data_IF_124452847407
#
_entry.id   IF_124452847407
#
_cell.length_a   1.000
_cell.length_b   1.000
_cell.length_c   1.000
_cell.angle_alpha   90.00
_cell.angle_beta   90.00
_cell.angle_gamma   90.00
#
_symmetry.space_group_name_H-M   'P 1'
#
loop_
_entity.id
_entity.type
_entity.pdbx_description
1 polymer ?
#
# COMPACT_ATOMS: atom_id res chain seq x y z
N UNK A 1 3.28 -15.67 27.80
CA UNK A 1 3.79 -14.33 28.06
C UNK A 1 3.93 -13.60 27.31
N UNK A 2 3.67 -12.11 27.29
CA UNK A 2 3.60 -11.16 25.93
C UNK A 2 4.73 -10.64 25.99
N UNK A 3 5.57 -10.05 24.95
CA UNK A 3 6.60 -9.15 24.63
C UNK A 3 6.91 -7.65 25.80
N UNK A 4 5.75 -7.23 25.80
CA UNK A 4 6.08 -5.85 26.92
C UNK A 4 5.99 -6.35 28.14
N UNK A 5 5.76 -8.08 28.81
CA UNK A 5 6.36 -8.61 29.70
C UNK A 5 7.66 -9.06 30.48
N UNK A 6 8.48 -8.80 29.19
CA UNK A 6 10.12 -9.12 29.21
C UNK A 6 10.85 -8.31 30.15
N UNK A 7 11.75 -8.38 31.26
CA UNK A 7 12.68 -7.53 31.67
C UNK A 7 13.25 -6.66 31.09
N UNK A 8 13.88 -6.84 29.75
CA UNK A 8 14.52 -5.98 29.01
C UNK A 8 13.45 -5.04 27.91
N UNK A 9 12.12 -5.28 27.97
CA UNK A 9 11.24 -4.66 27.22
C UNK A 9 11.17 -3.18 27.06
N UNK A 10 11.82 -2.12 26.17
CA UNK A 10 11.32 -2.61 24.84
C UNK A 10 12.57 -2.64 23.63
N UNK A 11 13.94 -2.83 24.94
CA UNK A 11 14.82 -3.55 24.04
C UNK A 11 15.01 -4.87 22.94
N UNK A 12 14.57 -4.12 22.02
CA UNK A 12 14.82 -5.43 20.64
C UNK A 12 16.61 -5.73 20.43
N UNK A 13 16.68 -7.08 19.48
CA UNK A 13 17.31 -7.51 18.99
C UNK A 13 16.97 -8.30 17.71
N UNK A 14 17.96 -8.49 16.96
CA UNK A 14 17.50 -8.69 15.72
C UNK A 14 19.13 -9.73 14.99
N UNK A 15 19.16 -10.17 14.41
CA UNK A 15 20.23 -10.62 13.57
C UNK A 15 20.39 -10.05 12.15
N UNK A 16 21.09 -8.71 11.69
CA UNK A 16 21.29 -8.38 10.36
C UNK A 16 22.24 -9.01 9.51
N UNK A 17 22.83 -10.39 9.38
CA UNK A 17 22.92 -10.77 8.50
C UNK A 17 21.83 -12.02 7.98
N UNK A 18 20.93 -12.26 8.64
CA UNK A 18 19.98 -12.75 8.01
C UNK A 18 18.97 -11.69 7.38
N UNK A 19 19.24 -10.43 7.78
CA UNK A 19 18.34 -9.28 6.84
C UNK A 19 19.35 -8.46 6.12
N UNK A 20 19.99 -8.57 6.08
CA UNK A 20 20.87 -7.89 4.74
C UNK A 20 20.95 -7.92 3.37
N UNK A 21 20.97 -9.28 2.76
CA UNK A 21 20.48 -9.88 1.86
C UNK A 21 18.96 -9.11 0.80
N UNK A 22 17.92 -8.96 1.90
CA UNK A 22 16.84 -8.20 1.64
C UNK A 22 16.90 -6.92 1.38
N UNK A 23 17.69 -6.02 2.67
CA UNK A 23 17.98 -5.16 2.60
C UNK A 23 18.43 -4.14 0.97
N UNK A 24 19.47 -5.21 0.99
CA UNK A 24 20.47 -4.62 -0.25
C UNK A 24 19.46 -4.96 -1.25
N UNK A 25 18.43 -5.65 -1.84
CA UNK A 25 17.49 -6.00 -2.77
C UNK A 25 16.35 -4.69 -2.48
N UNK A 26 15.59 -4.18 -1.38
CA UNK A 26 15.15 -3.08 -1.48
C UNK A 26 15.13 -2.21 -1.19
N UNK A 27 17.06 -1.51 -1.36
CA UNK A 27 17.59 -0.76 -1.66
C UNK A 27 17.72 -0.41 -3.47
N UNK A 28 17.96 -1.44 -4.12
CA UNK A 28 17.97 -1.53 -5.68
C UNK A 28 16.76 -1.46 -5.74
N UNK A 29 15.20 -1.89 -5.17
CA UNK A 29 14.47 -1.50 -5.44
C UNK A 29 13.92 -0.08 -5.59
N UNK A 30 14.04 0.57 -4.71
CA UNK A 30 13.95 1.74 -4.47
C UNK A 30 14.84 2.79 -5.37
N UNK A 31 15.61 2.32 -5.18
CA UNK A 31 16.45 3.04 -6.57
C UNK A 31 16.04 3.07 -7.88
N UNK A 32 15.42 1.93 -8.31
CA UNK A 32 15.08 1.53 -9.68
C UNK A 32 13.66 2.24 -9.92
N UNK A 33 12.40 2.51 -8.51
CA UNK A 33 11.36 2.78 -8.90
C UNK A 33 11.55 4.24 -8.88
N UNK A 34 12.79 5.23 -8.15
CA UNK A 34 12.76 6.93 -8.33
C UNK A 34 13.42 6.95 -9.80
N UNK A 35 14.22 6.15 -10.00
CA UNK A 35 15.19 5.91 -11.83
C UNK A 35 13.96 5.91 -12.30
N UNK A 36 12.94 5.22 -12.42
CA UNK A 36 12.28 5.82 -13.39
C UNK A 36 10.83 6.53 -13.23
N UNK A 37 10.39 7.04 -12.01
CA UNK A 37 9.55 7.91 -12.03
C UNK A 37 10.75 9.44 -12.57
N UNK A 38 11.62 9.58 -12.33
CA UNK A 38 12.45 10.55 -13.24
C UNK A 38 12.34 10.37 -14.65
N UNK A 39 11.89 9.42 -15.26
CA UNK A 39 11.96 9.10 -16.96
C UNK A 39 10.53 9.65 -17.47
N UNK A 40 9.38 9.53 -16.43
CA UNK A 40 7.81 9.26 -16.99
C UNK A 40 7.68 10.74 -16.82
N UNK A 41 7.92 11.76 -16.27
CA UNK A 41 7.42 12.86 -15.52
C UNK A 41 6.36 12.63 -15.18
N UNK A 42 6.04 11.66 -14.67
CA UNK A 42 4.39 11.32 -13.97
C UNK A 42 4.74 11.49 -12.62
N UNK A 43 5.45 11.95 -12.11
CA UNK A 43 5.46 12.07 -10.43
C UNK A 43 4.41 11.94 -9.44
N UNK A 44 3.58 13.12 -10.20
CA UNK A 44 2.09 13.09 -9.23
C UNK A 44 1.44 12.13 -9.26
N UNK A 45 1.30 11.50 -10.76
CA UNK A 45 0.03 10.64 -11.21
C UNK A 45 0.35 9.29 -10.12
N UNK A 46 1.74 8.98 -10.37
CA UNK A 46 2.21 7.73 -9.34
C UNK A 46 2.31 8.27 -7.76
N UNK A 47 2.19 9.31 -7.30
CA UNK A 47 1.90 9.31 -5.86
C UNK A 47 0.50 9.59 -6.07
N UNK A 48 -0.47 10.14 -6.45
CA UNK A 48 -1.94 10.22 -6.43
C UNK A 48 -2.15 8.64 -6.31
N UNK A 49 -1.79 7.41 -7.20
CA UNK A 49 -2.11 5.96 -7.11
C UNK A 49 -1.84 5.68 -6.21
N UNK A 50 -0.76 5.59 -5.44
CA UNK A 50 0.03 4.84 -4.44
C UNK A 50 -0.93 5.66 -3.14
N UNK A 51 -0.84 7.16 -2.70
CA UNK A 51 -2.01 7.39 -1.92
C UNK A 51 -3.40 6.45 -2.20
N UNK A 52 -3.93 6.71 -2.99
CA UNK A 52 -5.38 6.35 -3.31
C UNK A 52 -5.55 4.35 -2.84
N UNK A 53 -4.04 3.38 -2.81
CA UNK A 53 -3.84 2.37 -2.77
C UNK A 53 -4.33 2.28 -1.14
N UNK A 54 -3.15 2.94 -0.63
CA UNK A 54 -2.93 3.38 0.38
C UNK A 54 -4.25 3.35 1.67
N UNK A 55 -4.79 4.12 1.33
CA UNK A 55 -6.45 4.77 1.72
C UNK A 55 -7.67 3.47 1.79
N UNK A 56 -7.32 2.83 0.21
CA UNK A 56 -8.60 1.69 -0.04
C UNK A 56 -7.73 0.60 1.11
N UNK A 57 -6.73 0.00 1.04
CA UNK A 57 -6.06 -0.81 1.94
C UNK A 57 -5.59 -0.91 3.17
N UNK A 58 -5.91 0.33 3.57
CA UNK A 58 -5.60 0.38 5.37
C UNK A 58 -6.98 0.41 5.81
N UNK A 59 -7.90 0.71 5.02
CA UNK A 59 -9.59 0.49 5.44
C UNK A 59 -9.92 -1.04 5.25
N UNK A 60 -9.29 -1.66 3.72
CA UNK A 60 -9.60 -3.04 3.95
C UNK A 60 -8.92 -3.89 4.99
N UNK A 61 -8.37 -3.19 5.44
CA UNK A 61 -7.22 -4.49 6.73
C UNK A 61 -7.89 -4.39 7.51
N UNK A 62 -9.04 -3.39 8.35
CA UNK A 62 -9.93 -3.00 9.18
C UNK A 62 -11.36 -3.72 8.73
N UNK A 63 -11.41 -3.95 7.52
CA UNK A 63 -12.59 -4.82 7.47
C UNK A 63 -13.63 -3.61 6.64
N UNK A 64 -13.25 -2.40 6.45
CA UNK A 64 -13.87 -1.20 5.51
C UNK A 64 -13.67 -1.25 3.83
N UNK A 65 -14.38 -1.40 3.64
CA UNK A 65 -15.10 -0.73 2.14
C UNK A 65 -14.81 0.60 1.43
N UNK A 66 -13.57 1.10 0.63
CA UNK A 66 -14.71 2.44 0.17
C UNK A 66 -14.41 2.52 -1.15
N UNK A 67 -15.25 3.69 -1.44
CA UNK A 67 -15.59 4.09 -2.61
C UNK A 67 -14.61 4.43 -3.62
N UNK A 68 -13.37 3.88 -4.04
CA UNK A 68 -12.63 4.21 -5.26
C UNK A 68 -12.42 5.40 -5.61
N UNK A 69 -13.90 5.66 -6.39
CA UNK A 69 -14.06 7.09 -7.10
C UNK A 69 -13.75 8.07 -6.28
N UNK A 70 -14.74 8.00 -4.99
CA UNK A 70 -14.54 8.95 -3.88
C UNK A 70 -13.35 9.09 -3.11
N UNK A 71 -12.41 8.32 -2.86
CA UNK A 71 -11.04 8.16 -2.26
C UNK A 71 -10.15 8.70 -3.79
N UNK A 72 -10.54 8.40 -4.90
CA UNK A 72 -10.10 8.96 -6.30
C UNK A 72 -10.32 10.36 -5.94
N UNK A 73 -11.12 11.38 -6.15
CA UNK A 73 -11.81 12.72 -5.71
C UNK A 73 -11.00 13.53 -4.56
N UNK A 74 -11.37 12.67 -3.66
CA UNK A 74 -10.57 13.64 -2.61
C UNK A 74 -9.12 13.75 -2.21
N UNK A 75 -8.42 12.25 -2.80
CA UNK A 75 -6.89 12.46 -2.68
C UNK A 75 -6.44 13.41 -3.91
N UNK A 76 -7.14 13.26 -5.36
CA UNK A 76 -6.58 14.35 -6.49
C UNK A 76 -7.39 16.17 -5.70
N UNK A 77 -8.15 16.10 -5.22
CA UNK A 77 -8.36 17.64 -4.67
C UNK A 77 -7.24 18.12 -3.47
N UNK A 78 -6.82 16.90 -2.20
CA UNK A 78 -5.70 17.24 -1.31
C UNK A 78 -4.82 17.53 -2.05
N UNK A 79 -4.14 17.14 -3.25
CA UNK A 79 -3.01 17.27 -4.11
C UNK A 79 -2.83 18.11 -4.86
N UNK A 80 -4.06 19.30 -4.87
CA UNK A 80 -3.86 20.19 -5.75
C UNK A 80 -4.65 20.18 -7.36
N UNK A 81 -4.79 19.14 -7.45
CA UNK A 81 -5.07 18.34 -8.90
C UNK A 81 -7.11 18.87 -9.40
N UNK A 82 -6.70 20.26 -10.23
CA UNK A 82 -8.17 20.12 -10.79
C UNK A 82 -8.49 19.44 -11.79
N UNK A 83 -9.36 18.10 -11.69
CA UNK A 83 -9.76 17.46 -13.20
C UNK A 83 -11.17 17.95 -13.29
N UNK A 84 -11.73 18.24 -14.34
CA UNK A 84 -12.97 17.90 -14.91
C UNK A 84 -13.12 16.84 -15.16
N UNK A 85 -14.33 16.23 -14.11
CA UNK A 85 -14.89 14.71 -14.21
C UNK A 85 -14.56 13.92 -12.85
N UNK A 86 -14.19 14.42 -11.74
CA UNK A 86 -14.40 13.64 -10.29
C UNK A 86 -15.76 13.43 -10.01
N UNK A 87 -16.36 12.56 -10.02
CA UNK A 87 -17.63 12.30 -10.14
C UNK A 87 -17.43 11.62 -8.57
N UNK A 88 -18.38 12.62 -7.58
CA UNK A 88 -17.91 11.71 -6.31
C UNK A 88 -17.97 12.96 -5.23
N UNK A 89 -19.07 13.00 -4.06
CA UNK A 89 -18.78 13.48 -3.22
C UNK A 89 -18.15 12.53 -2.10
N UNK A 90 -16.93 12.89 -1.92
CA UNK A 90 -15.97 12.08 -0.91
C UNK A 90 -16.75 12.52 0.52
N UNK A 91 -16.98 11.44 1.40
CA UNK A 91 -17.21 11.72 2.47
C UNK A 91 -16.46 12.28 3.62
N UNK A 92 -16.61 12.50 4.58
CA UNK A 92 -15.92 12.90 5.79
C UNK A 92 -14.95 12.34 6.02
N UNK A 93 -15.14 10.66 6.16
CA UNK A 93 -14.41 9.71 6.42
C UNK A 93 -13.44 9.50 5.38
N UNK A 94 -13.50 9.59 3.95
CA UNK A 94 -12.64 9.26 2.89
C UNK A 94 -11.63 10.64 3.32
N UNK A 95 -12.18 11.88 3.17
CA UNK A 95 -11.34 13.09 3.64
C UNK A 95 -10.37 13.36 4.42
N UNK A 96 -10.70 12.61 5.91
CA UNK A 96 -9.82 12.70 6.78
C UNK A 96 -9.11 11.52 6.15
N UNK A 97 -9.23 10.61 6.09
CA UNK A 97 -8.13 9.28 5.71
C UNK A 97 -7.27 9.93 4.93
N UNK A 98 -7.55 10.83 3.53
CA UNK A 98 -6.53 11.36 2.58
C UNK A 98 -5.69 11.87 3.19
N UNK A 99 -6.28 13.17 4.15
CA UNK A 99 -5.41 13.75 4.86
C UNK A 99 -4.61 13.19 6.09
N UNK A 100 -4.80 12.42 6.60
CA UNK A 100 -3.94 11.50 7.50
C UNK A 100 -2.78 11.15 6.72
N UNK A 101 -3.36 10.06 5.73
CA UNK A 101 -2.15 9.83 4.94
C UNK A 101 -0.73 11.05 3.63
N UNK A 102 -1.21 11.92 3.54
CA UNK A 102 -0.60 13.36 3.25
C UNK A 102 -0.26 13.67 4.22
N UNK A 103 -0.66 14.23 5.38
CA UNK A 103 -0.05 14.77 6.70
C UNK A 103 1.21 13.85 6.82
N UNK A 104 1.00 12.26 7.06
CA UNK A 104 2.13 11.45 7.33
C UNK A 104 3.53 11.54 6.73
N UNK A 105 3.28 11.52 5.29
CA UNK A 105 4.21 11.76 4.61
C UNK A 105 4.23 13.23 4.32
N UNK A 106 3.91 14.06 4.39
CA UNK A 106 4.50 15.56 3.63
C UNK A 106 4.79 16.11 4.81
N UNK A 107 4.43 16.11 6.12
CA UNK A 107 5.33 16.35 7.32
C UNK A 107 6.16 15.45 8.02
N UNK A 108 7.07 14.78 7.16
CA UNK A 108 8.02 13.64 7.66
C UNK A 108 8.87 14.10 8.84
N UNK A 109 9.47 15.80 8.31
CA UNK A 109 10.63 16.34 8.96
C UNK A 109 10.04 16.66 10.38
N UNK A 110 8.91 16.90 11.00
CA UNK A 110 8.44 17.14 11.69
C UNK A 110 8.49 16.59 12.88
N UNK A 111 8.44 16.17 13.89
CA UNK A 111 8.73 15.10 15.03
C UNK A 111 7.21 14.36 15.39
N UNK A 112 6.96 13.57 15.40
CA UNK A 112 5.86 12.41 15.99
C UNK A 112 5.14 13.28 17.66
N UNK A 113 4.05 13.63 17.92
CA UNK A 113 3.86 13.83 19.37
C UNK A 113 2.90 13.40 19.79
N UNK A 114 2.52 13.46 21.20
CA UNK A 114 1.16 12.42 21.49
C UNK A 114 0.23 13.28 20.99
N UNK A 115 0.54 14.33 21.08
CA UNK A 115 -1.17 14.97 20.48
C UNK A 115 -1.23 15.29 18.85
N UNK A 116 -0.20 14.88 17.94
CA UNK A 116 -0.21 14.18 16.83
C UNK A 116 -0.91 13.33 16.34
N UNK A 117 -0.28 12.25 17.90
CA UNK A 117 -0.99 10.92 17.33
C UNK A 117 -2.84 10.97 18.13
N UNK A 118 -2.88 11.70 18.59
CA UNK A 118 -4.23 12.31 18.45
C UNK A 118 -5.15 12.82 17.64
N UNK A 119 -4.39 13.65 16.91
CA UNK A 119 -4.82 14.60 15.86
C UNK A 119 -5.03 13.60 14.57
N UNK A 120 -4.06 12.58 14.57
CA UNK A 120 -4.19 10.58 13.54
C UNK A 120 -5.23 10.64 13.40
N UNK A 121 -5.91 10.12 15.07
CA UNK A 121 -6.76 9.30 15.82
C UNK A 121 -8.15 9.89 15.65
N UNK A 122 -8.29 11.27 16.13
CA UNK A 122 -9.39 11.97 15.26
C UNK A 122 -9.65 12.00 13.64
N UNK A 123 -8.68 12.07 12.90
CA UNK A 123 -8.66 11.59 11.38
C UNK A 123 -9.15 10.49 11.30
N UNK A 124 -8.85 9.26 11.76
CA UNK A 124 -9.62 7.71 11.64
C UNK A 124 -10.91 7.51 12.19
N UNK A 125 -11.39 8.90 12.80
CA UNK A 125 -12.52 9.04 13.44
C UNK A 125 -13.67 9.96 13.00
N UNK A 126 -13.48 10.57 11.98
CA UNK A 126 -14.24 12.06 12.13
C UNK A 126 -15.68 12.17 12.19
N UNK A 127 -15.79 12.57 13.16
CA UNK A 127 -17.57 13.17 13.73
C UNK A 127 -17.51 12.14 14.98
N UNK A 128 -16.73 11.43 15.52
CA UNK A 128 -16.75 10.32 16.59
C UNK A 128 -15.63 10.84 17.66
N UNK A 129 -16.25 12.05 18.53
CA UNK A 129 -15.36 12.58 19.64
C UNK A 129 -14.78 11.66 20.74
N UNK A 130 -15.78 11.08 20.71
CA UNK A 130 -16.00 10.47 22.11
C UNK A 130 -15.35 9.10 22.25
N UNK A 131 -14.60 8.14 20.81
CA UNK A 131 -13.74 7.50 20.88
C UNK A 131 -12.12 8.46 20.82
N UNK A 132 -12.83 9.78 20.03
CA UNK A 132 -11.12 10.02 20.10
C UNK A 132 -10.09 11.27 21.03
N UNK A 133 -11.19 11.18 22.28
CA UNK A 133 -10.96 12.35 23.28
C UNK A 133 -9.43 11.94 24.21
N UNK A 134 -9.20 10.50 24.04
CA UNK A 134 -8.37 10.30 25.03
C UNK A 134 -7.56 8.69 24.39
N UNK A 135 -6.65 8.28 25.44
CA UNK A 135 -5.97 7.12 25.48
C UNK A 135 -7.10 6.03 25.83
N UNK A 136 -6.61 4.80 25.82
CA UNK A 136 -7.46 3.66 26.02
C UNK A 136 -7.63 3.86 27.90
N UNK A 137 -9.14 3.69 28.04
CA UNK A 137 -9.28 3.14 29.54
C UNK A 137 -8.56 2.10 30.43
N UNK A 138 -8.81 1.90 31.54
CA UNK A 138 -7.90 1.08 32.45
C UNK A 138 -8.71 -0.38 31.82
N UNK A 139 -9.38 -0.52 31.52
CA UNK A 139 -9.87 -1.79 30.88
C UNK A 139 -8.89 -3.02 30.28
N UNK A 140 -8.38 -3.74 30.31
CA UNK A 140 -7.57 -4.95 29.50
C UNK A 140 -7.87 -4.59 28.25
N UNK A 141 -6.57 -3.59 26.87
CA UNK A 141 -7.33 -3.67 25.59
C UNK A 141 -6.46 -5.25 24.93
N UNK A 142 -7.39 -5.91 24.78
CA UNK A 142 -7.37 -7.20 24.26
C UNK A 142 -7.11 -6.78 22.05
N UNK A 143 -6.78 -7.39 21.57
CA UNK A 143 -6.49 -7.58 19.91
C UNK A 143 -7.11 -8.94 19.82
N UNK A 144 -8.55 -9.11 19.25
CA UNK A 144 -9.29 -9.90 19.35
C UNK A 144 -10.22 -10.41 18.09
N UNK A 145 -10.58 -11.59 17.93
CA UNK A 145 -11.11 -12.38 16.15
C UNK A 145 -12.16 -13.44 17.32
N UNK A 146 -12.82 -13.47 16.02
CA UNK A 146 -14.36 -15.00 16.63
C UNK A 146 -15.39 -13.83 16.73
N UNK A 147 -16.13 -14.43 16.95
CA UNK A 147 -17.60 -14.43 17.56
C UNK A 147 -18.13 -13.51 18.64
N UNK A 148 -18.64 -12.65 18.73
CA UNK A 148 -18.70 -11.81 19.91
C UNK A 148 -19.25 -12.75 21.71
N UNK A 149 -20.06 -13.61 21.55
CA UNK A 149 -19.93 -14.88 22.21
C UNK A 149 -19.00 -15.90 22.57
N UNK A 150 -17.84 -15.78 21.89
CA UNK A 150 -16.53 -16.56 22.12
C UNK A 150 -15.34 -15.81 21.23
N UNK A 151 -15.06 -14.75 22.18
CA UNK A 151 -14.14 -13.97 21.58
C UNK A 151 -12.25 -14.71 21.78
N UNK A 152 -11.69 -15.58 20.20
CA UNK A 152 -10.37 -15.19 20.89
C UNK A 152 -9.67 -14.32 20.63
N UNK A 153 -8.68 -14.07 21.94
CA UNK A 153 -7.57 -13.41 22.61
C UNK A 153 -6.36 -13.20 21.76
N UNK A 154 -6.27 -13.35 21.01
CA UNK A 154 -4.94 -13.09 20.38
C UNK A 154 -3.65 -12.41 21.30
N UNK A 155 -3.94 -11.13 21.70
CA UNK A 155 -3.30 -10.81 22.14
C UNK A 155 -3.44 -9.54 23.27
N UNK A 156 -2.98 -9.49 24.55
CA UNK A 156 -3.39 -8.28 25.16
C UNK A 156 -2.33 -7.52 25.34
N UNK A 157 -2.97 -5.88 25.37
CA UNK A 157 -1.74 -4.85 25.41
C UNK A 157 -1.06 -4.62 26.51
N UNK A 158 0.44 -3.79 26.63
CA UNK A 158 0.36 -3.21 28.44
C UNK A 158 -0.39 -3.05 29.00
N UNK A 159 -0.87 -2.78 30.40
CA UNK A 159 -1.98 -1.87 31.15
C UNK A 159 -1.58 -0.25 31.21
N UNK A 160 -3.15 0.28 30.89
CA UNK A 160 -3.58 1.51 31.26
C UNK A 160 -2.39 2.43 32.04
N UNK A 161 -2.05 1.94 32.97
CA UNK A 161 -1.05 2.68 34.01
C UNK A 161 0.36 2.30 33.38
N UNK A 162 1.13 3.45 33.39
CA UNK A 162 2.40 3.49 32.75
C UNK A 162 2.33 4.01 31.52
N UNK A 163 1.17 3.67 30.80
CA UNK A 163 1.69 4.06 28.97
C UNK A 163 1.56 5.21 28.63
N UNK A 164 1.23 6.71 29.42
CA UNK A 164 2.03 7.88 28.84
C UNK A 164 3.19 7.67 28.85
N UNK A 165 4.03 7.13 29.77
CA UNK A 165 5.49 7.19 29.90
C UNK A 165 6.26 6.18 29.13
N UNK A 166 5.38 4.84 28.63
CA UNK A 166 5.70 4.35 27.47
C UNK A 166 5.78 4.33 26.14
N UNK A 167 4.75 5.30 25.76
CA UNK A 167 4.39 6.19 24.90
C UNK A 167 5.39 7.24 24.53
N UNK A 168 5.62 7.90 25.52
CA UNK A 168 6.89 9.23 25.62
C UNK A 168 8.65 8.34 25.07
N UNK A 169 8.30 6.74 25.78
CA UNK A 169 9.60 6.33 25.99
C UNK A 169 9.96 6.35 24.10
N UNK A 170 8.74 5.81 23.48
CA UNK A 170 8.35 5.38 22.26
C UNK A 170 8.71 6.09 21.32
N UNK A 171 8.36 7.57 21.74
CA UNK A 171 8.28 9.00 20.58
C UNK A 171 9.29 9.67 20.86
N UNK A 172 10.09 9.41 21.93
CA UNK A 172 11.66 9.72 21.88
C UNK A 172 12.47 9.21 21.19
N UNK A 173 12.51 7.40 21.51
CA UNK A 173 13.23 6.75 19.92
C UNK A 173 13.03 6.96 18.64
N UNK A 174 11.76 7.02 18.66
CA UNK A 174 10.92 7.24 17.30
C UNK A 174 11.67 8.87 16.60
N UNK A 175 11.68 9.69 17.14
CA UNK A 175 12.37 10.86 16.92
C UNK A 175 13.93 11.20 16.83
N UNK A 176 14.40 10.41 17.74
CA UNK A 176 15.60 10.57 17.91
C UNK A 176 16.53 9.00 17.97
N UNK A 177 15.97 8.28 16.62
CA UNK A 177 16.45 7.12 16.45
C UNK A 177 18.03 6.93 16.49
N UNK A 178 18.70 5.52 16.78
CA UNK A 178 19.91 5.46 17.42
C UNK A 178 20.90 5.68 15.89
N UNK A 179 21.86 6.75 15.57
CA UNK A 179 22.37 7.09 14.50
C UNK A 179 22.85 5.61 13.23
N UNK A 180 22.91 4.67 14.02
CA UNK A 180 23.42 3.30 12.68
C UNK A 180 22.40 2.48 12.60
N UNK A 181 21.02 3.15 13.08
CA UNK A 181 19.82 1.87 12.82
C UNK A 181 19.34 2.28 11.08
N UNK A 182 19.81 1.28 10.49
CA UNK A 182 19.12 1.10 9.52
C UNK A 182 17.53 1.62 9.35
N UNK A 183 17.09 2.90 8.62
CA UNK A 183 16.16 3.24 8.61
C UNK A 183 14.86 2.33 8.09
N UNK A 184 15.00 1.30 7.58
CA UNK A 184 13.73 0.24 7.02
C UNK A 184 13.74 -0.36 8.28
N UNK A 185 14.81 -0.98 8.86
CA UNK A 185 14.33 -1.71 10.28
C UNK A 185 13.48 -0.68 11.24
N UNK A 186 14.53 0.55 11.48
CA UNK A 186 13.46 1.58 11.86
C UNK A 186 11.97 1.61 11.86
N UNK A 187 11.21 1.37 10.21
CA UNK A 187 10.19 1.36 10.33
C UNK A 187 9.68 0.14 10.53
N UNK A 188 9.90 -1.25 10.08
CA UNK A 188 9.72 -2.12 10.85
C UNK A 188 9.68 -2.34 12.61
N UNK A 189 10.58 -1.81 13.35
CA UNK A 189 10.48 -1.58 14.94
C UNK A 189 9.22 -0.89 15.25
N UNK A 190 9.31 0.14 14.56
CA UNK A 190 8.33 1.35 15.26
C UNK A 190 6.58 0.77 14.70
N UNK A 191 6.92 -0.12 13.90
CA UNK A 191 5.18 -0.55 13.19
C UNK A 191 4.78 -1.30 14.63
N UNK A 192 6.10 -2.43 14.87
CA UNK A 192 5.70 -3.25 15.85
C UNK A 192 5.59 -2.69 17.20
N UNK A 193 6.85 -1.89 17.73
CA UNK A 193 6.59 -1.22 18.86
C UNK A 193 4.85 -0.27 18.98
N UNK A 194 4.21 0.32 18.58
CA UNK A 194 3.19 1.02 18.70
C UNK A 194 2.02 -0.11 18.57
N UNK A 195 2.14 -0.86 17.75
CA UNK A 195 0.96 -1.75 17.60
C UNK A 195 0.71 -2.58 19.08
N UNK A 196 2.13 -2.81 19.32
CA UNK A 196 1.72 -3.61 20.79
C UNK A 196 1.63 -2.78 21.84
N UNK A 197 2.02 -1.19 21.88
CA UNK A 197 1.48 -0.30 23.33
C UNK A 197 -0.02 0.30 23.23
N UNK A 198 -0.29 -0.22 21.62
CA UNK A 198 -2.24 -0.21 21.24
C UNK A 198 -2.89 1.23 22.18
N UNK A 199 -2.30 2.40 22.03
CA UNK A 199 -2.85 3.36 22.94
C UNK A 199 -4.21 3.92 22.61
N UNK A 200 -5.14 3.81 21.85
CA UNK A 200 -6.16 4.02 21.71
C UNK A 200 -6.99 3.26 22.09
N UNK A 201 -8.51 3.30 21.95
CA UNK A 201 -9.70 2.31 21.98
C UNK A 201 -9.67 1.83 20.34
N UNK A 202 -9.37 2.63 19.53
CA UNK A 202 -9.51 1.58 18.25
C UNK A 202 -8.62 2.95 17.28
N UNK A 203 -8.46 2.23 15.85
CA UNK A 203 -7.72 3.25 14.89
C UNK A 203 -5.82 2.86 15.24
N UNK A 204 -5.94 2.37 16.16
CA UNK A 204 -4.32 1.82 16.01
C UNK A 204 -3.60 1.55 14.96
N UNK A 205 -4.37 0.47 14.31
CA UNK A 205 -4.06 -0.23 13.10
C UNK A 205 -3.74 0.79 11.76
N UNK A 206 -4.37 1.54 11.67
CA UNK A 206 -4.46 2.89 10.93
C UNK A 206 -3.63 4.12 11.17
N UNK A 207 -3.26 4.67 12.19
CA UNK A 207 -2.58 5.16 12.61
C UNK A 207 -0.79 4.75 12.89
N UNK A 208 -0.90 3.16 13.00
CA UNK A 208 0.68 2.61 12.82
C UNK A 208 0.63 2.28 11.40
N UNK A 209 0.18 2.37 10.77
CA UNK A 209 0.51 2.36 9.10
C UNK A 209 0.81 3.70 8.78
N UNK A 210 -0.23 4.59 9.02
CA UNK A 210 0.92 6.05 8.62
C UNK A 210 1.69 6.36 9.50
N UNK A 211 1.90 5.97 10.37
CA UNK A 211 3.41 6.23 11.22
C UNK A 211 4.24 5.48 10.76
N UNK A 212 4.21 4.08 9.88
CA UNK A 212 4.96 3.19 9.12
C UNK A 212 5.78 4.04 7.74
N UNK A 213 4.47 4.99 7.50
CA UNK A 213 4.60 5.42 5.75
C UNK A 213 5.63 6.59 5.92
N UNK A 214 5.57 7.36 7.26
CA UNK A 214 5.98 8.75 7.83
C UNK A 214 7.54 7.96 7.93
N UNK A 215 7.92 7.07 8.93
CA UNK A 215 9.38 6.17 9.30
C UNK A 215 10.21 6.14 7.89
N UNK A 216 9.32 5.52 6.59
CA UNK A 216 9.74 5.10 5.35
C UNK A 216 10.07 6.30 4.04
N UNK A 217 9.20 7.59 4.83
CA UNK A 217 9.11 8.63 3.92
C UNK A 217 10.49 9.60 4.47
N UNK A 218 10.64 9.40 5.85
CA UNK A 218 12.49 10.03 6.50
C UNK A 218 13.13 9.00 6.22
N UNK A 219 13.33 7.86 5.68
CA UNK A 219 14.70 6.48 5.40
C UNK A 219 15.00 7.02 3.76
N UNK A 220 13.91 7.70 3.27
CA UNK A 220 14.20 8.19 1.86
C UNK A 220 13.89 9.34 1.62
N UNK A 221 14.63 9.95 2.55
CA UNK A 221 14.35 11.79 2.46
C UNK A 221 13.22 12.20 1.05
N UNK A 222 12.34 11.75 1.09
CA UNK A 222 11.21 11.90 0.55
C UNK A 222 9.85 12.05 0.70
N UNK A 223 9.35 13.02 0.53
CA UNK A 223 7.79 13.14 0.81
C UNK A 223 6.67 12.88 -0.06
N UNK A 224 7.17 12.17 -1.28
CA UNK A 224 6.73 11.63 -2.34
C UNK A 224 6.55 10.24 -2.82
N UNK A 225 5.80 9.54 -2.19
CA UNK A 225 5.94 7.68 -2.22
C UNK A 225 5.12 7.11 -3.37
N UNK A 226 6.02 6.67 -4.13
CA UNK A 226 5.28 5.64 -5.13
C UNK A 226 4.48 4.34 -4.78
N UNK A 227 4.57 3.82 -3.55
CA UNK A 227 3.98 2.64 -3.44
C UNK A 227 3.64 2.35 -2.33
N UNK A 228 2.54 1.64 -1.70
CA UNK A 228 1.93 1.72 -0.18
C UNK A 228 2.11 0.58 0.06
N UNK A 229 2.78 0.26 1.13
CA UNK A 229 2.99 -1.12 2.01
C UNK A 229 1.63 -1.75 2.32
N UNK A 230 0.57 -1.04 2.81
CA UNK A 230 -0.44 -1.44 3.02
C UNK A 230 -1.65 -2.21 1.63
N UNK A 231 -1.20 -2.33 0.54
CA UNK A 231 -1.64 -3.06 -0.27
C UNK A 231 -0.52 -3.84 -0.02
N UNK A 232 0.58 -4.50 -0.16
CA UNK A 232 1.12 -5.58 0.21
C UNK A 232 0.51 -6.30 1.66
N UNK A 233 0.63 -5.57 2.48
CA UNK A 233 0.01 -6.25 3.99
C UNK A 233 -1.33 -7.07 3.50
N UNK A 234 -2.40 -6.01 2.82
CA UNK A 234 -3.82 -6.94 2.48
C UNK A 234 -3.60 -7.94 1.83
N UNK A 235 -2.74 -8.12 0.59
CA UNK A 235 -3.01 -9.41 -0.20
C UNK A 235 -2.15 -10.27 0.71
N UNK A 236 -1.59 -10.19 1.67
CA UNK A 236 -1.23 -11.13 3.19
C UNK A 236 -1.23 -10.78 4.23
N UNK A 237 -3.01 -10.45 4.69
CA UNK A 237 -3.40 -10.19 5.36
C UNK A 237 -3.32 -11.43 6.65
N UNK A 238 -3.69 -12.62 6.92
CA UNK A 238 -3.13 -13.64 7.61
C UNK A 238 -2.11 -13.73 8.14
N UNK A 239 -0.86 -13.49 6.95
CA UNK A 239 0.09 -14.06 7.69
C UNK A 239 0.53 -12.52 8.51
N UNK A 240 0.15 -11.09 7.89
CA UNK A 240 0.20 -10.29 8.30
C UNK A 240 -0.17 -10.28 9.95
N UNK A 241 -1.39 -10.74 10.91
CA UNK A 241 -1.61 -10.90 11.82
C UNK A 241 -1.13 -12.05 12.68
N UNK A 242 -0.59 -13.15 11.90
CA UNK A 242 0.16 -14.02 12.01
C UNK A 242 1.37 -13.73 12.61
N UNK A 243 2.12 -13.16 12.02
CA UNK A 243 3.55 -12.48 12.37
C UNK A 243 3.70 -11.68 13.72
N UNK A 244 2.62 -10.95 13.29
CA UNK A 244 2.66 -10.06 14.69
C UNK A 244 2.31 -10.46 16.09
N UNK A 245 1.25 -11.47 15.98
CA UNK A 245 0.75 -12.38 16.68
C UNK A 245 1.99 -12.70 17.72
N UNK A 246 2.71 -13.56 17.11
CA UNK A 246 4.49 -14.40 16.61
C UNK A 246 5.34 -13.30 17.40
N UNK A 247 5.33 -12.26 17.02
CA UNK A 247 6.26 -11.38 17.34
C UNK A 247 5.89 -10.83 19.04
N UNK A 248 4.56 -10.35 19.34
CA UNK A 248 3.88 -10.08 20.18
C UNK A 248 3.52 -10.94 21.68
N UNK A 249 4.12 -12.19 21.08
CA UNK A 249 3.78 -13.57 21.97
C UNK A 249 5.59 -13.95 22.35
N UNK A 250 6.77 -13.31 21.47
CA UNK A 250 7.60 -14.06 21.30
C UNK A 250 8.63 -13.75 22.21
N UNK A 251 10.12 -13.44 22.04
CA UNK A 251 11.16 -12.81 22.75
C UNK A 251 11.45 -11.41 22.43
N UNK A 252 12.95 -10.70 22.67
CA UNK A 252 12.52 -9.67 22.14
C UNK A 252 13.59 -9.61 20.69
N UNK A 253 13.66 -11.12 20.69
CA UNK A 253 14.72 -11.06 19.08
C UNK A 253 13.46 -10.88 18.30
N UNK A 254 13.64 -10.08 17.52
CA UNK A 254 12.40 -9.94 16.32
C UNK A 254 12.67 -9.81 14.86
N UNK A 255 13.46 -11.17 14.44
CA UNK A 255 14.69 -10.82 13.35
C UNK A 255 13.42 -11.57 12.18
N UNK A 256 12.13 -12.72 13.05
CA UNK A 256 11.50 -12.98 12.54
C UNK A 256 10.69 -12.15 11.56
N UNK A 257 10.14 -11.28 12.66
CA UNK A 257 9.18 -9.53 12.20
C UNK A 257 10.05 -8.95 11.34
N UNK A 258 11.22 -8.60 11.87
CA UNK A 258 11.84 -7.75 10.11
C UNK A 258 12.06 -8.51 9.15
N UNK A 259 12.48 -10.36 8.86
CA UNK A 259 12.46 -10.60 7.85
C UNK A 259 11.04 -10.62 7.12
N UNK A 260 9.52 -10.91 7.67
CA UNK A 260 8.21 -10.85 7.16
C UNK A 260 8.20 -9.23 6.99
N UNK A 261 8.42 -8.34 7.64
CA UNK A 261 8.49 -6.68 7.67
C UNK A 261 8.89 -6.56 5.91
N UNK A 262 10.26 -6.47 5.89
CA UNK A 262 11.05 -6.49 4.67
C UNK A 262 10.76 -7.08 3.67
N UNK A 263 9.98 -8.84 3.24
CA UNK A 263 9.07 -8.94 2.44
C UNK A 263 8.06 -8.17 2.24
N UNK A 264 7.43 -7.86 3.17
CA UNK A 264 6.34 -7.46 2.55
C UNK A 264 6.36 -5.82 1.94
N UNK A 265 7.78 -5.40 2.45
CA UNK A 265 7.87 -4.04 1.73
C UNK A 265 8.42 -4.28 0.38
N UNK A 266 9.25 -5.58 -0.07
CA UNK A 266 9.67 -6.19 -1.21
C UNK A 266 8.34 -5.93 -2.01
N UNK A 267 7.62 -6.60 -1.78
CA UNK A 267 6.37 -6.82 -2.73
C UNK A 267 5.54 -5.69 -3.02
N UNK A 268 5.81 -4.82 -1.75
CA UNK A 268 5.24 -3.26 -2.07
C UNK A 268 5.84 -2.73 -2.86
N UNK A 269 7.32 -2.55 -3.26
CA UNK A 269 8.27 -1.95 -4.39
C UNK A 269 7.89 -2.66 -5.24
N UNK A 270 7.55 -4.18 -5.89
CA UNK A 270 7.67 -4.89 -6.99
C UNK A 270 6.41 -4.53 -7.55
N UNK A 271 4.87 -4.04 -6.94
CA UNK A 271 3.74 -4.19 -7.49
C UNK A 271 4.29 -2.44 -7.82
N UNK A 272 4.51 -1.26 -7.06
CA UNK A 272 4.81 -0.33 -7.70
C UNK A 272 5.92 -0.45 -8.96
N UNK A 273 6.71 -0.98 -8.99
CA UNK A 273 7.66 -1.08 -10.35
C UNK A 273 6.80 -1.69 -11.36
N UNK A 274 6.06 -2.59 -11.65
CA UNK A 274 5.01 -3.09 -12.39
C UNK A 274 4.18 -1.98 -12.81
N UNK A 275 3.45 -1.13 -11.80
CA UNK A 275 3.08 -0.14 -12.17
C UNK A 275 3.18 0.57 -13.07
N UNK A 276 4.95 1.60 -12.35
CA UNK A 276 5.30 2.30 -13.63
C UNK A 276 5.63 1.16 -14.93
N UNK A 277 5.94 0.46 -15.00
CA UNK A 277 6.27 -0.57 -16.21
C UNK A 277 4.92 -0.52 -17.01
N UNK A 278 3.90 -0.70 -16.79
CA UNK A 278 2.69 -0.56 -17.30
C UNK A 278 2.28 0.80 -18.01
N UNK A 279 2.18 2.26 -16.84
CA UNK A 279 2.36 3.46 -17.79
C UNK A 279 3.10 3.83 -18.94
N UNK A 280 4.51 3.05 -19.03
CA UNK A 280 5.85 3.28 -19.51
C UNK A 280 5.01 2.54 -20.57
N UNK A 281 4.86 1.68 -20.90
CA UNK A 281 4.41 0.90 -22.17
C UNK A 281 3.15 1.09 -22.36
N UNK A 282 1.90 1.70 -21.60
CA UNK A 282 0.56 2.40 -22.71
C UNK A 282 1.31 3.33 -22.88
N UNK A 283 2.29 4.20 -22.38
CA UNK A 283 2.36 5.63 -22.87
C UNK A 283 3.20 5.63 -24.49
N UNK A 284 4.90 4.64 -24.08
CA UNK A 284 5.30 4.30 -25.44
C UNK A 284 4.37 3.51 -26.91
N UNK A 285 3.25 2.89 -26.41
CA UNK A 285 2.25 2.20 -27.53
C UNK A 285 1.81 3.32 -28.00
N UNK A 286 1.10 4.19 -27.06
CA UNK A 286 -0.12 5.08 -27.71
C UNK A 286 0.52 6.29 -28.55
N UNK A 287 2.09 6.76 -27.78
CA UNK A 287 2.86 7.34 -28.96
C UNK A 287 3.16 7.00 -29.81
N UNK A 288 3.40 5.56 -30.42
CA UNK A 288 3.97 4.97 -31.50
C UNK A 288 2.94 4.54 -32.38
N UNK A 289 1.33 4.11 -31.78
CA UNK A 289 0.77 4.03 -33.07
C UNK A 289 -0.40 5.27 -32.59
N UNK A 290 -0.18 6.35 -32.48
CA UNK A 290 -1.19 8.03 -32.66
C UNK A 290 -2.02 8.18 -33.63
N UNK A 291 -1.13 8.23 -34.90
CA UNK A 291 -1.71 8.14 -36.06
C UNK A 291 -2.53 7.21 -36.69
N UNK A 292 -2.97 5.91 -36.12
CA UNK A 292 -3.21 4.75 -36.46
C UNK A 292 -5.15 5.12 -36.08
N UNK A 293 -5.95 4.82 -36.98
CA UNK A 293 -7.36 5.09 -36.89
C UNK A 293 -7.87 3.76 -36.13
N UNK A 294 -8.26 4.08 -35.10
CA UNK A 294 -8.66 2.68 -34.10
C UNK A 294 -10.08 3.19 -33.63
N UNK A 295 -11.16 1.92 -33.63
CA UNK A 295 -12.07 2.05 -33.22
C UNK A 295 -12.37 2.05 -31.95
N UNK A 296 -13.58 1.99 -31.46
CA UNK A 296 -13.55 2.69 -29.80
C UNK A 296 -13.40 0.71 -29.14
N UNK A 297 -13.55 -0.13 -29.58
CA UNK A 297 -13.76 -1.52 -29.54
C UNK A 297 -12.49 -2.02 -29.55
N UNK A 298 -11.81 -1.32 -30.46
CA UNK A 298 -10.27 -1.94 -30.44
C UNK A 298 -9.24 -1.26 -29.46
N UNK A 299 -10.06 -0.04 -29.10
CA UNK A 299 -9.03 1.23 -28.34
C UNK A 299 -9.39 0.18 -26.55
N UNK A 300 -10.81 -0.16 -26.81
CA UNK A 300 -10.93 -0.73 -25.78
C UNK A 300 -10.17 -1.88 -25.01
N UNK A 301 -10.37 -2.60 -26.05
CA UNK A 301 -9.24 -3.98 -26.14
C UNK A 301 -8.29 -3.65 -25.86
N UNK A 302 -7.37 -2.72 -26.30
CA UNK A 302 -5.77 -2.69 -26.33
C UNK A 302 -5.51 -2.00 -24.67
N UNK A 303 -6.32 -1.12 -24.73
CA UNK A 303 -6.20 -0.14 -23.11
C UNK A 303 -6.70 -1.42 -22.15
N UNK A 304 -7.35 -2.38 -22.26
CA UNK A 304 -7.45 -3.61 -21.33
C UNK A 304 -6.06 -4.44 -21.05
N UNK A 305 -5.21 -5.00 -22.29
CA UNK A 305 -4.50 -5.66 -22.84
C UNK A 305 -3.05 -4.62 -22.06
N UNK A 306 -2.58 -3.48 -22.48
CA UNK A 306 -1.93 -3.02 -21.81
C UNK A 306 -2.06 -2.17 -20.01
N UNK A 307 -3.52 -1.77 -19.87
CA UNK A 307 -4.11 -1.85 -18.03
C UNK A 307 -3.38 -3.02 -17.27
N UNK A 308 -3.31 -4.13 -17.89
CA UNK A 308 -3.17 -5.87 -17.09
C UNK A 308 -1.78 -6.34 -17.62
N UNK A 309 -0.74 -5.35 -18.28
CA UNK A 309 0.10 -5.98 -19.18
C UNK A 309 0.99 -7.04 -17.44
N UNK A 310 1.36 -8.34 -17.98
CA UNK A 310 2.27 -8.86 -17.11
C UNK A 310 1.35 -9.64 -15.81
N UNK A 311 -0.56 -9.53 -15.53
CA UNK A 311 -1.18 -10.30 -14.78
C UNK A 311 -2.03 -10.93 -16.14
N UNK A 312 -2.66 -9.98 -16.75
CA UNK A 312 -3.81 -11.00 -17.95
C UNK A 312 -3.04 -10.65 -19.06
N UNK A 313 -3.87 -12.04 -20.05
CA UNK A 313 -3.25 -11.98 -21.24
C UNK A 313 -1.66 -12.61 -21.26
N UNK A 314 -1.04 -12.87 -20.56
CA UNK A 314 0.19 -13.94 -20.44
C UNK A 314 1.11 -14.72 -21.77
N UNK A 315 -0.79 -15.26 -21.80
CA UNK A 315 -0.49 -16.52 -23.12
C UNK A 315 -1.11 -15.72 -24.44
N UNK A 316 -1.32 -14.47 -24.13
CA UNK A 316 -1.69 -13.79 -25.69
C UNK A 316 -3.35 -13.48 -25.03
N UNK A 317 -3.67 -12.82 -26.46
CA UNK A 317 -4.79 -12.76 -26.23
C UNK A 317 -6.01 -13.61 -27.51
N UNK A 318 -6.96 -14.32 -26.93
CA UNK A 318 -7.45 -14.49 -28.02
C UNK A 318 -8.88 -14.18 -28.38
N UNK A 319 -8.97 -14.94 -29.84
CA UNK A 319 -10.86 -14.38 -30.48
C UNK A 319 -11.87 -14.29 -29.41
N UNK A 320 -11.96 -15.47 -28.53
CA UNK A 320 -13.22 -15.43 -27.04
C UNK A 320 -12.92 -14.55 -26.47
N UNK A 321 -11.35 -14.20 -26.21
CA UNK A 321 -11.03 -13.19 -24.84
C UNK A 321 -11.69 -11.33 -25.98
N UNK A 322 -11.17 -11.66 -27.07
CA UNK A 322 -11.16 -10.11 -27.60
C UNK A 322 -13.49 -9.63 -27.52
N UNK A 323 -13.62 -10.83 -28.36
CA UNK A 323 -15.74 -10.90 -28.16
C UNK A 323 -16.06 -10.80 -27.14
N UNK A 324 -15.25 -11.55 -25.50
CA UNK A 324 -16.39 -11.25 -24.61
C UNK A 324 -15.69 -9.77 -24.03
N UNK A 325 -14.94 -9.57 -24.52
CA UNK A 325 -14.38 -7.80 -24.16
C UNK A 325 -15.06 -6.43 -25.24
N UNK A 326 -15.24 -6.84 -26.03
CA UNK A 326 -15.76 -6.15 -26.89
C UNK A 326 -17.05 -6.09 -27.22
N UNK A 327 -18.09 -7.35 -26.58
CA UNK A 327 -19.28 -7.50 -26.77
C UNK A 327 -19.45 -7.51 -28.17
N UNK A 328 -19.03 -8.35 -28.91
CA UNK A 328 -19.22 -8.24 -30.65
C UNK A 328 -19.48 -10.19 -30.99
N UNK A 329 -19.48 -10.02 -32.16
CA UNK A 329 -19.77 -11.59 -33.12
C UNK A 329 -18.51 -11.80 -33.15
N UNK A 330 -18.44 -13.82 -33.36
CA UNK A 330 -16.88 -13.79 -33.65
C UNK A 330 -16.27 -13.45 -35.08
N UNK A 331 -16.88 -13.24 -36.20
CA UNK A 331 -16.70 -12.21 -37.62
C UNK A 331 -16.00 -11.32 -37.32
N UNK A 332 -16.84 -10.27 -36.28
CA UNK A 332 -16.02 -8.96 -36.16
C UNK A 332 -14.76 -9.02 -35.12
N UNK A 333 -14.69 -10.10 -34.07
CA UNK A 333 -14.28 -10.29 -33.41
C UNK A 333 -12.64 -10.36 -34.40
N UNK A 334 -13.23 -11.72 -35.39
CA UNK A 334 -11.81 -11.86 -36.23
C UNK A 334 -10.76 -11.14 -37.19
N UNK A 335 -12.22 -10.20 -37.77
CA UNK A 335 -12.03 -8.76 -38.43
C UNK A 335 -11.25 -7.86 -37.82
N UNK A 336 -11.18 -7.69 -36.60
CA UNK A 336 -10.63 -6.46 -35.68
C UNK A 336 -9.39 -6.99 -35.66
N UNK A 337 -9.12 -8.17 -35.24
CA UNK A 337 -8.06 -8.85 -34.82
C UNK A 337 -6.65 -8.58 -35.87
N UNK A 338 -7.53 -9.05 -37.12
CA UNK A 338 -6.75 -8.78 -38.34
C UNK A 338 -6.29 -7.60 -38.83
N UNK A 339 -7.19 -6.82 -38.34
CA UNK A 339 -7.35 -5.28 -38.61
C UNK A 339 -5.82 -4.92 -37.83
N UNK A 340 -6.22 -4.97 -36.70
CA UNK A 340 -4.91 -4.72 -35.64
C UNK A 340 -3.42 -5.65 -35.47
N UNK A 341 -3.91 -6.40 -36.51
CA UNK A 341 -2.43 -7.46 -36.65
C UNK A 341 -1.59 -6.58 -38.05
N UNK A 342 -2.35 -6.07 -39.18
CA UNK A 342 -2.23 -5.05 -40.01
C UNK A 342 -1.84 -4.47 -39.63
N UNK A 343 -1.86 -3.29 -38.62
CA UNK A 343 -2.03 -1.67 -38.36
C UNK A 343 -0.51 -2.05 -37.66
N UNK A 344 0.14 -3.16 -36.85
CA UNK A 344 0.92 -3.64 -36.24
C UNK A 344 0.76 -3.40 -34.80
N UNK A 345 -0.62 -2.61 -34.26
CA UNK A 345 -0.82 -2.79 -32.54
C UNK A 345 -0.56 -4.21 -32.06
N UNK A 346 -1.36 -5.40 -32.90
CA UNK A 346 -1.28 -6.89 -32.01
C UNK A 346 -0.05 -7.38 -33.46
N UNK A 347 0.99 -8.26 -32.47
CA UNK A 347 1.61 -9.22 -33.10
C UNK A 347 0.90 -10.96 -32.70
N UNK A 348 0.70 -11.21 -34.14
CA UNK A 348 0.42 -12.89 -33.72
C UNK A 348 1.44 -13.87 -33.21
N UNK A 349 0.79 -14.87 -31.98
CA UNK A 349 1.93 -15.65 -31.85
C UNK A 349 1.85 -16.99 -32.36
N UNK A 350 2.55 -17.82 -31.86
CA UNK A 350 2.75 -19.13 -32.55
C UNK A 350 1.77 -20.01 -32.64
N UNK A 351 0.42 -20.59 -33.71
CA UNK A 351 -0.77 -20.96 -33.67
C UNK A 351 -1.56 -20.92 -34.49
N UNK A 352 -2.54 -21.58 -35.05
CA UNK A 352 -3.36 -21.70 -35.79
C UNK A 352 -4.66 -22.14 -35.35
N UNK A 353 -6.03 -21.13 -36.38
CA UNK A 353 -7.01 -21.49 -36.14
C UNK A 353 -7.70 -21.02 -34.69
N UNK A 354 -7.88 -21.82 -33.53
CA UNK A 354 -8.76 -21.60 -32.30
C UNK A 354 -7.55 -21.46 -31.48
N UNK A 355 -6.35 -21.94 -31.62
CA UNK A 355 -4.77 -21.84 -30.93
C UNK A 355 -4.29 -20.31 -31.23
N UNK A 356 -4.84 -19.39 -31.81
CA UNK A 356 -4.31 -18.27 -32.25
C UNK A 356 -4.49 -17.35 -31.10
N UNK A 357 -3.25 -16.77 -31.16
CA UNK A 357 -3.11 -15.60 -29.79
C UNK A 357 -2.38 -14.10 -30.34
N UNK A 358 -2.37 -13.30 -29.63
CA UNK A 358 -2.16 -12.10 -29.42
C UNK A 358 -1.38 -11.46 -29.08
N UNK A 359 -0.50 -10.82 -29.04
CA UNK A 359 0.11 -9.67 -28.29
C UNK A 359 0.74 -8.51 -28.99
N UNK A 360 0.86 -7.22 -27.35
CA UNK A 360 0.61 -5.87 -27.95
C UNK A 360 2.08 -5.75 -28.63
N UNK A 361 2.25 -5.24 -29.89
CA UNK A 361 3.70 -4.62 -30.52
C UNK A 361 4.05 -3.65 -29.53
N UNK A 362 5.04 -3.59 -28.52
CA UNK A 362 5.95 -2.76 -27.72
C UNK A 362 7.00 -2.30 -28.63
#
# INVERSE_FOLDING_TARGET
MYIWQLENWPQFDWDETQLRPRLDRIRLLQGKLLGSTAVTGESIALEMEALIQNAIRTSEIEGENLDAASVRSSVARQLGINHAGFAGKATPEIDAMASLLIEATRNWQSPVTLARLHQWQALVFPGAPEITASLRDEQPMHVMSGRLDRPTIHFTAPPRAGLEQQLQTFLDWFNHPPANLDGLLRAGIAHLWLLTLHPFPDGNGRITRALTDRALAQCEQQSVRFYALSEAIMRQRNSYYLALEQAQKGSLNITQWLQWFLATLEDALELAQLRVERTLIKTRFWHRFRECTLNERQTKVLNRMLDNFGEEFTDGLSARHYRALAKTSPATATRDLADLVQKGCLLALPGGGRSSRYRVNQ
#
